data_IF_312159644898
#
_entry.id   IF_312159644898
#
_cell.length_a   1.000
_cell.length_b   1.000
_cell.length_c   1.000
_cell.angle_alpha   90.00
_cell.angle_beta   90.00
_cell.angle_gamma   90.00
#
_symmetry.space_group_name_H-M   'P 1'
#
loop_
_entity.id
_entity.type
_entity.pdbx_description
1 polymer ?
#
# COMPACT_ATOMS: atom_id res chain seq x y z
N UNK A 1 -12.10 14.02 -5.75
CA UNK A 1 -12.70 14.48 -6.68
C UNK A 1 -11.61 14.41 -7.75
N UNK A 2 -12.06 14.01 -8.90
CA UNK A 2 -11.15 13.29 -10.13
C UNK A 2 -10.14 14.10 -10.53
N UNK A 3 -10.24 15.62 -10.77
CA UNK A 3 -9.80 16.77 -11.01
C UNK A 3 -8.72 17.37 -10.18
N UNK A 4 -9.43 17.51 -8.53
CA UNK A 4 -8.49 17.81 -7.67
C UNK A 4 -7.45 16.69 -7.27
N UNK A 5 -7.81 15.50 -7.34
CA UNK A 5 -6.58 14.49 -7.01
C UNK A 5 -4.79 14.98 -7.88
N UNK A 6 -5.21 15.49 -8.82
CA UNK A 6 -4.21 15.67 -9.99
C UNK A 6 -3.62 17.09 -9.48
N UNK A 7 -4.78 17.82 -9.35
CA UNK A 7 -4.20 19.61 -8.66
C UNK A 7 -3.43 19.61 -7.35
N UNK A 8 -3.76 18.57 -6.20
CA UNK A 8 -2.83 18.09 -5.44
C UNK A 8 -1.57 17.94 -5.54
N UNK A 9 -1.82 17.12 -6.15
CA UNK A 9 -0.07 15.91 -6.83
C UNK A 9 0.68 17.25 -6.77
N UNK A 10 0.00 17.78 -8.30
CA UNK A 10 1.06 19.14 -8.94
C UNK A 10 1.81 20.09 -8.06
N UNK A 11 0.57 20.02 -6.81
CA UNK A 11 0.72 21.43 -5.58
C UNK A 11 2.09 20.73 -5.07
N UNK A 12 2.15 19.67 -4.84
CA UNK A 12 3.08 18.71 -4.00
C UNK A 12 4.25 18.47 -4.97
N UNK A 13 4.21 18.28 -5.87
CA UNK A 13 5.13 18.04 -6.94
C UNK A 13 5.96 19.44 -6.99
N UNK A 14 5.49 21.04 -6.86
CA UNK A 14 6.06 21.95 -7.70
C UNK A 14 6.15 23.33 -6.66
N UNK A 15 5.10 22.84 -5.47
CA UNK A 15 5.40 23.86 -4.68
C UNK A 15 6.29 23.78 -3.49
N UNK A 16 6.84 24.73 -2.56
CA UNK A 16 7.93 24.53 -1.71
C UNK A 16 7.16 23.76 -0.31
N UNK A 17 7.81 22.75 0.04
CA UNK A 17 7.58 22.83 1.33
C UNK A 17 6.55 23.21 2.63
N UNK A 18 7.02 24.93 2.41
CA UNK A 18 6.63 25.54 3.70
C UNK A 18 5.15 25.87 2.75
N UNK A 19 4.92 25.81 1.47
CA UNK A 19 3.93 26.50 1.10
C UNK A 19 2.49 25.05 1.29
N UNK A 20 3.17 23.99 0.81
CA UNK A 20 1.84 22.57 0.96
C UNK A 20 2.18 21.73 2.04
N UNK A 21 3.02 22.46 3.52
CA UNK A 21 3.10 21.48 4.75
C UNK A 21 1.86 21.39 5.55
N UNK A 22 0.98 22.27 5.52
CA UNK A 22 -0.61 22.40 6.52
C UNK A 22 -1.60 21.38 5.25
N UNK A 23 -0.90 21.39 3.99
CA UNK A 23 -2.33 20.24 2.82
C UNK A 23 -1.68 19.07 3.81
N UNK A 24 -0.89 18.61 3.20
CA UNK A 24 -0.07 17.53 3.75
C UNK A 24 -0.35 16.94 5.07
N UNK A 25 -0.29 18.26 6.12
CA UNK A 25 -1.11 17.46 7.08
C UNK A 25 -2.24 17.61 7.51
N UNK A 26 -3.35 18.15 7.30
CA UNK A 26 -4.46 17.98 6.59
C UNK A 26 -4.52 16.60 6.11
N UNK A 27 -4.10 15.79 5.02
CA UNK A 27 -3.99 14.88 4.44
C UNK A 27 -3.88 13.93 4.92
N UNK A 28 -2.85 13.89 5.90
CA UNK A 28 -2.23 13.15 6.72
C UNK A 28 -2.98 12.88 7.55
N UNK A 29 -3.86 13.83 8.58
CA UNK A 29 -4.80 13.51 9.36
C UNK A 29 -5.64 12.37 8.80
N UNK A 30 -6.14 12.37 7.84
CA UNK A 30 -7.42 11.87 6.76
C UNK A 30 -6.61 10.13 6.00
N UNK A 31 -5.47 10.07 6.06
CA UNK A 31 -4.99 9.29 5.34
C UNK A 31 -5.64 7.67 5.80
N UNK A 32 -5.92 7.36 6.60
CA UNK A 32 -6.70 6.04 6.28
C UNK A 32 -7.82 6.60 5.74
N UNK A 33 -8.71 6.94 5.88
CA UNK A 33 -10.01 7.04 4.53
C UNK A 33 -9.59 7.84 3.31
N UNK A 34 -8.35 8.27 2.58
CA UNK A 34 -7.83 8.49 1.83
C UNK A 34 -6.93 7.31 0.72
N UNK A 35 -6.34 6.81 1.41
CA UNK A 35 -5.89 5.05 1.14
C UNK A 35 -6.75 4.78 0.58
N UNK A 36 -8.18 4.44 0.82
CA UNK A 36 -9.56 3.70 0.34
C UNK A 36 -9.97 4.47 -0.81
N UNK A 37 -9.55 5.60 -0.93
CA UNK A 37 -10.55 6.73 -1.54
C UNK A 37 -10.59 6.49 -3.42
N UNK A 38 -11.07 6.49 -4.19
CA UNK A 38 -10.79 5.99 -5.72
C UNK A 38 -10.14 7.00 -5.99
N UNK A 39 -9.46 8.46 -5.61
CA UNK A 39 -8.82 9.18 -5.97
C UNK A 39 -7.76 9.70 -5.29
N UNK A 40 -8.26 9.33 -3.65
CA UNK A 40 -7.55 9.93 -2.30
C UNK A 40 -6.12 8.81 -2.78
N UNK A 41 -6.09 7.90 -2.87
CA UNK A 41 -4.88 6.81 -2.83
C UNK A 41 -3.86 7.53 -3.73
N UNK A 42 -4.17 7.98 -4.79
CA UNK A 42 -3.09 8.44 -5.29
C UNK A 42 -2.05 9.71 -5.12
N UNK A 43 -2.57 10.32 -4.44
CA UNK A 43 -2.18 11.26 -3.30
C UNK A 43 -1.29 10.51 -1.85
N UNK A 44 -1.96 9.60 -1.95
CA UNK A 44 -0.90 8.88 -0.72
C UNK A 44 0.04 8.00 -1.39
N UNK A 45 0.06 7.17 -2.71
CA UNK A 45 0.84 7.28 -3.06
C UNK A 45 2.21 7.98 -3.51
N UNK A 46 1.93 9.16 -4.01
CA UNK A 46 2.64 10.20 -4.54
C UNK A 46 3.56 10.42 -3.17
N UNK A 47 3.03 10.65 -1.70
CA UNK A 47 3.54 10.83 -0.54
C UNK A 47 4.57 9.54 -0.25
N UNK A 48 4.24 8.47 -0.44
CA UNK A 48 4.79 7.47 -0.11
C UNK A 48 6.12 7.43 -1.17
N UNK A 49 5.93 7.97 -2.60
CA UNK A 49 6.91 8.09 -2.95
C UNK A 49 7.89 9.25 -2.77
N UNK A 50 7.54 10.31 -3.32
CA UNK A 50 8.43 11.80 -2.53
C UNK A 50 8.70 12.02 -1.09
N UNK A 51 7.35 12.09 -0.94
CA UNK A 51 7.23 13.08 0.72
C UNK A 51 8.34 12.56 1.36
N UNK A 52 8.14 13.42 2.63
CA UNK A 52 9.61 13.03 3.49
C UNK A 52 9.88 11.91 4.42
N UNK A 53 10.33 11.44 5.22
CA UNK A 53 10.64 10.12 5.90
C UNK A 53 9.71 10.17 7.07
N UNK A 54 9.03 11.34 7.58
CA UNK A 54 8.42 11.77 8.51
C UNK A 54 7.00 11.19 7.90
N UNK A 55 6.56 11.61 6.68
CA UNK A 55 5.05 12.02 5.85
C UNK A 55 5.17 10.34 5.58
N UNK A 56 6.33 9.79 4.82
CA UNK A 56 6.26 8.60 4.65
C UNK A 56 5.66 7.27 5.88
N UNK A 57 6.47 7.77 6.94
CA UNK A 57 6.06 6.82 7.99
C UNK A 57 4.78 7.23 9.04
N UNK A 58 4.46 8.27 8.89
CA UNK A 58 2.71 8.61 9.00
C UNK A 58 1.95 7.11 8.21
N UNK A 59 1.99 7.71 6.81
CA UNK A 59 1.31 6.31 6.54
C UNK A 59 1.98 4.82 6.53
N UNK A 60 2.62 5.03 6.67
CA UNK A 60 3.31 3.21 6.81
C UNK A 60 2.23 3.17 8.70
N UNK A 61 2.83 3.57 9.45
CA UNK A 61 1.87 3.94 10.66
C UNK A 61 0.40 3.95 10.76
N UNK A 62 -0.07 3.85 9.53
CA UNK A 62 -1.49 4.03 9.31
C UNK A 62 -2.03 2.46 8.28
N UNK A 63 -1.31 2.27 7.55
CA UNK A 63 -1.00 0.91 6.95
C UNK A 63 -1.00 -0.35 7.94
N UNK A 64 -0.07 -0.16 8.87
CA UNK A 64 -0.25 -0.88 9.92
C UNK A 64 -1.30 -1.32 10.53
N UNK A 65 -1.68 -0.15 11.46
CA UNK A 65 -3.32 0.09 12.01
C UNK A 65 -3.85 -0.84 11.37
N UNK A 66 -4.37 -0.26 10.12
CA UNK A 66 -5.81 -0.61 8.98
C UNK A 66 -5.51 -1.42 8.45
N UNK A 67 -4.57 -2.49 7.87
CA UNK A 67 -4.05 -3.38 7.16
C UNK A 67 -5.41 -4.01 6.39
N UNK A 68 -5.97 -4.86 7.40
CA UNK A 68 -7.09 -5.75 7.25
C UNK A 68 -8.29 -5.11 5.93
N UNK A 69 -8.53 -3.45 6.37
CA UNK A 69 -9.55 -2.49 6.00
C UNK A 69 -8.89 -2.34 4.11
N UNK A 70 -7.65 -2.08 4.84
CA UNK A 70 -6.78 -0.87 3.23
C UNK A 70 -6.02 -2.21 2.18
N UNK A 71 -5.82 -3.08 2.91
CA UNK A 71 -4.89 -3.79 2.20
C UNK A 71 -5.99 -4.94 1.08
N UNK A 72 -6.92 -5.18 1.47
CA UNK A 72 -8.55 -5.91 1.01
C UNK A 72 -9.44 -4.89 0.36
N UNK A 73 -8.56 -4.02 -0.11
CA UNK A 73 -9.65 -2.51 -0.91
C UNK A 73 -9.31 -2.71 -1.63
N UNK A 74 -9.97 -1.96 -3.79
CA UNK A 74 -9.95 -2.35 -4.76
C UNK A 74 -8.59 -0.40 -5.02
N UNK A 75 -8.33 -0.24 -4.10
CA UNK A 75 -7.89 0.95 -4.42
C UNK A 75 -6.49 1.07 -2.93
N UNK A 76 -6.89 0.78 -2.30
CA UNK A 76 -5.99 0.13 -0.95
C UNK A 76 -4.93 -0.66 -1.53
N UNK A 77 -5.12 -1.42 -1.99
CA UNK A 77 -4.25 -2.19 -2.82
C UNK A 77 -2.88 -1.33 -3.51
N UNK A 78 -3.28 -0.64 -3.95
CA UNK A 78 -2.24 0.16 -4.89
C UNK A 78 -1.27 1.12 -3.81
N UNK A 79 -1.94 1.68 -2.65
CA UNK A 79 -1.26 2.43 -1.75
C UNK A 79 -0.44 0.91 -1.16
N UNK A 80 -0.60 0.12 -0.69
CA UNK A 80 0.45 -1.14 0.06
C UNK A 80 1.51 -1.75 -0.97
N UNK A 81 0.73 -1.52 -2.02
CA UNK A 81 2.21 -1.78 -3.22
C UNK A 81 3.35 -0.31 -3.22
N UNK A 82 2.97 0.43 -3.41
CA UNK A 82 3.47 2.25 -3.47
C UNK A 82 4.61 1.82 -1.98
N UNK A 83 3.88 1.47 -0.60
CA UNK A 83 4.44 1.28 0.56
C UNK A 83 6.32 0.45 0.47
N UNK A 84 5.60 -0.86 0.04
CA UNK A 84 6.53 -1.70 -0.15
C UNK A 84 7.32 -1.31 -1.37
N UNK A 85 7.02 -0.43 -2.07
CA UNK A 85 8.33 -0.21 -3.32
C UNK A 85 9.04 0.92 -3.13
N UNK A 86 8.55 1.94 -1.96
CA UNK A 86 9.43 3.30 -1.63
C UNK A 86 9.31 3.30 0.07
N UNK A 87 9.08 2.45 0.66
CA UNK A 87 9.51 2.45 2.55
C UNK A 87 10.96 1.68 2.40
N UNK A 88 11.60 2.43 4.00
CA UNK A 88 12.63 1.89 3.59
C UNK A 88 12.60 -0.07 4.10
N UNK A 89 13.63 -0.57 4.05
CA UNK A 89 13.69 -2.09 3.98
C UNK A 89 13.23 -2.71 5.43
N UNK A 90 13.51 -2.05 6.53
CA UNK A 90 12.94 -2.01 8.04
C UNK A 90 11.05 -2.35 7.71
N UNK A 91 10.77 -1.39 7.11
CA UNK A 91 9.33 -1.21 7.49
C UNK A 91 8.93 -1.75 6.41
N UNK A 92 9.47 -2.30 5.33
CA UNK A 92 8.88 -2.82 4.22
C UNK A 92 8.96 -4.76 4.88
N UNK A 93 9.81 -4.98 5.83
CA UNK A 93 9.69 -5.97 6.42
C UNK A 93 8.62 -6.38 7.67
N UNK A 94 8.10 -4.88 8.33
CA UNK A 94 7.54 -5.24 9.26
C UNK A 94 5.90 -5.25 8.37
N UNK A 95 5.87 -4.49 7.46
CA UNK A 95 4.81 -4.40 6.65
C UNK A 95 4.36 -5.60 5.95
N UNK A 96 5.46 -6.53 5.45
CA UNK A 96 5.16 -7.79 4.43
C UNK A 96 4.48 -8.76 5.74
N UNK A 97 5.03 -8.64 6.89
CA UNK A 97 4.20 -9.24 8.20
C UNK A 97 3.38 -9.42 8.69
N UNK A 98 3.03 -7.95 8.92
CA UNK A 98 1.22 -7.03 9.11
C UNK A 98 0.45 -8.03 7.63
N UNK A 99 1.02 -7.94 6.39
CA UNK A 99 -0.18 -8.47 5.69
C UNK A 99 -0.37 -10.00 5.66
N UNK A 100 1.13 -10.69 6.33
CA UNK A 100 0.91 -12.25 5.87
C UNK A 100 -0.23 -12.73 7.59
N UNK A 101 0.17 -11.68 8.68
CA UNK A 101 -0.44 -11.71 9.63
C UNK A 101 -2.18 -11.70 9.75
N UNK A 102 -2.56 -10.79 8.57
CA UNK A 102 -4.15 -10.50 8.34
C UNK A 102 -4.89 -11.66 7.68
N UNK A 103 -5.77 -12.04 7.90
CA UNK A 103 -6.32 -13.12 6.88
C UNK A 103 -6.79 -12.32 5.72
N UNK A 104 -6.78 -13.21 4.54
CA UNK A 104 -7.42 -12.95 3.27
C UNK A 104 -6.70 -11.61 2.50
N UNK A 105 -5.64 -10.42 3.28
CA UNK A 105 -5.05 -9.92 2.45
C UNK A 105 -4.48 -10.30 1.72
N UNK A 106 -3.54 -11.44 1.99
CA UNK A 106 -2.26 -11.73 0.94
C UNK A 106 -2.98 -12.37 -0.10
N UNK A 107 -3.92 -13.14 0.02
CA UNK A 107 -4.58 -13.34 -0.94
C UNK A 107 -5.07 -12.26 -1.91
N UNK A 108 -5.79 -11.65 -1.34
CA UNK A 108 -6.75 -10.72 -2.05
C UNK A 108 -5.82 -9.26 -2.75
N UNK A 109 -4.57 -9.20 -2.20
CA UNK A 109 -3.43 -8.69 -2.84
C UNK A 109 -2.96 -9.61 -4.27
N UNK A 110 -2.80 -10.54 -3.99
CA UNK A 110 -2.30 -11.65 -5.22
C UNK A 110 -3.49 -11.42 -6.36
N UNK A 111 -5.12 -10.96 -5.83
CA UNK A 111 -6.05 -11.36 -7.15
C UNK A 111 -5.99 -9.76 -7.64
N UNK A 112 -5.68 -8.81 -6.89
CA UNK A 112 -5.90 -7.76 -7.22
C UNK A 112 -5.03 -6.96 -8.25
N UNK A 113 -5.32 -6.37 -9.44
CA UNK A 113 -4.75 -5.77 -10.53
C UNK A 113 -3.57 -5.31 -10.46
N UNK A 114 -3.14 -4.71 -9.00
CA UNK A 114 -2.43 -3.56 -8.43
C UNK A 114 -1.49 -4.28 -7.14
N UNK A 115 -2.15 -5.26 -6.73
CA UNK A 115 -1.85 -5.90 -5.49
C UNK A 115 -0.65 -7.33 -5.96
N UNK A 116 -0.66 -7.74 -6.92
CA UNK A 116 0.05 -9.17 -7.44
C UNK A 116 1.67 -8.50 -7.18
N UNK A 117 1.68 -6.83 -7.48
CA UNK A 117 3.51 -6.78 -7.57
C UNK A 117 3.75 -6.64 -5.92
N UNK A 118 2.87 -6.57 -4.88
CA UNK A 118 3.10 -6.05 -3.67
C UNK A 118 3.24 -7.13 -2.84
N UNK A 119 2.32 -8.38 -3.35
CA UNK A 119 2.87 -9.94 -3.03
C UNK A 119 3.97 -10.40 -3.52
N UNK A 120 4.54 -9.70 -4.56
CA UNK A 120 6.14 -10.00 -5.48
C UNK A 120 7.00 -9.50 -4.28
N UNK A 121 7.01 -8.05 -3.99
CA UNK A 121 7.83 -7.47 -2.93
C UNK A 121 7.35 -8.03 -1.75
N UNK A 122 6.34 -8.69 -0.82
CA UNK A 122 6.15 -9.13 0.14
C UNK A 122 6.92 -10.62 0.58
N UNK A 123 7.14 -11.22 -0.93
CA UNK A 123 7.67 -12.80 -0.78
C UNK A 123 8.98 -12.58 -0.98
N UNK A 124 9.64 -11.35 -1.12
CA UNK A 124 11.23 -11.04 -1.06
C UNK A 124 12.01 -10.82 -0.22
N UNK A 125 10.39 -9.92 0.77
CA UNK A 125 11.18 -9.35 1.87
C UNK A 125 11.06 -10.74 3.12
N UNK A 126 10.10 -11.40 3.07
CA UNK A 126 9.69 -12.59 3.82
C UNK A 126 10.95 -13.39 3.65
N UNK A 127 11.55 -14.23 5.00
CA UNK A 127 12.28 -15.10 5.16
C UNK A 127 11.73 -16.20 6.36
N UNK A 128 12.52 -17.49 5.92
CA UNK A 128 11.97 -18.99 6.79
C UNK A 128 10.71 -19.32 6.70
N UNK A 129 10.15 -19.50 8.19
CA UNK A 129 8.83 -19.85 8.01
C UNK A 129 7.64 -18.89 7.35
N UNK A 130 8.48 -17.48 7.57
CA UNK A 130 6.69 -16.56 6.86
C UNK A 130 6.65 -16.45 5.95
N UNK A 131 7.97 -16.92 4.94
CA UNK A 131 7.96 -17.21 3.44
C UNK A 131 7.16 -18.23 3.23
N UNK A 132 7.62 -19.95 3.77
CA UNK A 132 7.01 -21.15 3.57
C UNK A 132 5.68 -20.57 4.12
N UNK A 133 5.36 -20.12 4.63
CA UNK A 133 3.51 -20.31 5.22
C UNK A 133 2.87 -18.68 3.74
N UNK A 134 3.34 -17.86 4.11
CA UNK A 134 2.91 -16.66 2.76
C UNK A 134 2.58 -17.92 1.23
N UNK A 135 3.84 -18.70 1.17
CA UNK A 135 3.53 -20.13 -0.15
C UNK A 135 2.60 -20.59 0.07
N UNK A 136 2.19 -21.01 1.12
CA UNK A 136 1.02 -22.40 1.50
C UNK A 136 0.25 -21.84 1.41
N UNK A 137 -0.46 -20.80 1.75
CA UNK A 137 -1.51 -19.40 1.76
C UNK A 137 -2.05 -19.27 0.70
N UNK A 138 -0.75 -18.67 -0.99
CA UNK A 138 -1.09 -18.39 -2.49
C UNK A 138 -1.58 -19.58 -2.61
N UNK A 139 -0.62 -21.27 -2.53
CA UNK A 139 -0.90 -22.44 -3.07
C UNK A 139 -2.32 -23.00 -2.73
N UNK A 140 -3.00 -23.00 -1.45
CA UNK A 140 -3.90 -23.44 -1.49
C UNK A 140 -5.64 -22.63 -1.95
N UNK A 141 -5.08 -20.99 -2.17
CA UNK A 141 -6.07 -19.98 -3.12
C UNK A 141 -6.22 -20.68 -4.90
N UNK A 142 -4.88 -21.32 -5.35
CA UNK A 142 -4.12 -21.12 -6.55
C UNK A 142 -5.19 -21.77 -7.55
N UNK A 143 -6.04 -23.21 -7.06
CA UNK A 143 -7.01 -23.03 -7.86
C UNK A 143 -8.38 -22.11 -8.45
N UNK A 144 -8.15 -20.77 -7.37
CA UNK A 144 -8.96 -19.58 -7.69
C UNK A 144 -7.92 -18.97 -8.40
N UNK A 145 -6.60 -18.66 -8.19
CA UNK A 145 -5.59 -17.71 -8.91
C UNK A 145 -5.63 -17.90 -10.17
N UNK A 146 -5.80 -18.88 -10.60
CA UNK A 146 -5.77 -19.56 -12.15
C UNK A 146 -6.70 -19.59 -13.22
N UNK A 147 -8.32 -18.60 -12.40
CA UNK A 147 -9.17 -18.21 -12.77
C UNK A 147 -8.89 -17.23 -13.14
N UNK A 148 -8.65 -16.14 -12.44
CA UNK A 148 -8.61 -14.48 -12.40
C UNK A 148 -7.49 -14.38 -13.25
N UNK A 149 -7.80 -13.14 -14.07
CA UNK A 149 -6.38 -12.61 -15.17
C UNK A 149 -5.50 -12.14 -14.71
N UNK A 150 -5.04 -11.99 -13.42
CA UNK A 150 -3.98 -11.28 -12.87
C UNK A 150 -2.99 -12.49 -11.54
N UNK A 151 -4.22 -13.41 -11.67
CA UNK A 151 -3.49 -14.58 -10.70
C UNK A 151 -2.36 -15.52 -11.10
N UNK A 152 -1.54 -15.55 -12.63
CA UNK A 152 -0.73 -16.08 -13.18
C UNK A 152 0.58 -16.20 -12.66
#
# INVERSE_FOLDING_TARGET
HKYGCRIVQRLLEHCKPEQVGGLTELLLADAAALCRHSYGNYVMQHILEHGSAEQKGHILEVLSRSMAAIGADPYGCAVVRAAMSHAPLQDQAALARIVLEQPGVLEYLAYARHGHVAVRDVLQVLDGAQLEEAKARLAAGSDSLRSSRYGR
#
